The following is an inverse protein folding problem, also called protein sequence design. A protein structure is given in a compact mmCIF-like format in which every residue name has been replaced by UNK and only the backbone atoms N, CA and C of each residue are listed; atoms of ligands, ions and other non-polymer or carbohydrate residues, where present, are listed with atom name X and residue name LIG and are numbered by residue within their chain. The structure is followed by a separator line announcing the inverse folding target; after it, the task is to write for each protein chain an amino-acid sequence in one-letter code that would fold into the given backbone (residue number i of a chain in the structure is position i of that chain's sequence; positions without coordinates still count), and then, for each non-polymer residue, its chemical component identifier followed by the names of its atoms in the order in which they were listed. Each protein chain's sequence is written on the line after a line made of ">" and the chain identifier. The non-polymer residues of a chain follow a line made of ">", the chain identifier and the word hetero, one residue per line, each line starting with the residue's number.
data_IF_211722404540
#
_entry.id   IF_211722404540
#
_cell.length_a   1.000
_cell.length_b   1.000
_cell.length_c   1.000
_cell.angle_alpha   90.00
_cell.angle_beta   90.00
_cell.angle_gamma   90.00
#
_symmetry.space_group_name_H-M   'P 1'
#
loop_
_entity.id
_entity.type
_entity.pdbx_description
1 polymer ?
#
# COMPACT_ATOMS: atom_id res chain seq x y z
N UNK A 1 21.35 -32.29 -1.61
CA UNK A 1 19.76 -31.75 -1.05
C UNK A 1 19.77 -31.92 -0.09
N UNK A 2 19.60 -30.11 0.34
CA UNK A 2 19.24 -30.12 2.12
C UNK A 2 18.10 -29.19 2.32
N UNK A 3 17.37 -29.54 3.56
CA UNK A 3 15.81 -29.44 4.05
C UNK A 3 15.72 -27.74 4.18
N UNK A 4 14.63 -27.06 4.41
CA UNK A 4 14.64 -25.55 4.79
C UNK A 4 14.73 -25.84 6.01
N UNK A 5 15.87 -24.78 6.37
CA UNK A 5 15.31 -24.40 7.87
C UNK A 5 13.91 -23.70 8.48
N UNK A 6 13.23 -24.99 8.75
CA UNK A 6 11.41 -24.00 9.37
C UNK A 6 12.15 -23.21 10.93
N UNK A 7 11.91 -21.64 11.30
CA UNK A 7 12.29 -21.23 11.94
C UNK A 7 11.40 -21.23 13.05
N UNK A 8 11.11 -21.90 14.27
CA UNK A 8 10.08 -22.07 15.47
C UNK A 8 9.88 -20.92 15.76
N UNK A 9 8.55 -20.51 15.80
CA UNK A 9 7.64 -19.73 16.44
C UNK A 9 7.22 -19.40 17.76
N UNK A 10 8.21 -19.43 18.92
CA UNK A 10 8.28 -19.34 20.04
C UNK A 10 7.33 -17.99 20.59
N UNK A 11 6.23 -18.39 21.49
CA UNK A 11 5.66 -16.95 22.12
C UNK A 11 6.95 -15.77 22.64
N UNK A 12 6.50 -15.14 22.12
CA UNK A 12 7.47 -13.51 22.29
C UNK A 12 7.36 -13.49 24.07
N UNK A 13 8.47 -13.38 24.90
CA UNK A 13 8.61 -12.55 26.21
C UNK A 13 9.05 -10.98 26.19
N UNK A 14 7.84 -10.34 26.49
CA UNK A 14 8.13 -8.38 26.19
C UNK A 14 9.49 -8.42 27.25
N UNK A 15 10.55 -8.17 26.77
CA UNK A 15 11.34 -7.72 27.65
C UNK A 15 11.86 -6.15 27.61
N UNK A 16 11.86 -5.68 28.92
CA UNK A 16 12.00 -4.35 29.84
C UNK A 16 12.51 -3.28 28.68
N UNK A 17 11.38 -1.98 29.18
CA UNK A 17 11.83 -0.69 29.44
C UNK A 17 12.31 -0.19 28.33
N UNK A 18 11.46 1.00 27.70
CA UNK A 18 11.70 2.45 26.62
C UNK A 18 11.84 3.08 27.20
N UNK A 19 12.71 4.14 27.52
CA UNK A 19 12.70 5.53 27.74
C UNK A 19 12.74 6.97 27.32
N UNK A 20 11.94 6.81 25.90
CA UNK A 20 12.00 7.90 25.20
C UNK A 20 10.84 7.95 24.63
N UNK A 21 10.82 8.80 23.67
CA UNK A 21 8.87 9.38 23.50
C UNK A 21 7.79 8.75 23.15
N UNK A 22 8.52 7.04 22.65
CA UNK A 22 7.62 6.37 22.69
C UNK A 22 7.84 5.42 23.65
N UNK A 23 8.17 5.40 24.84
CA UNK A 23 8.22 4.77 26.10
C UNK A 23 7.11 4.17 26.87
N UNK A 24 5.91 4.79 26.01
CA UNK A 24 4.72 5.08 27.50
C UNK A 24 3.36 5.09 27.32
N UNK A 25 3.00 4.30 26.52
CA UNK A 25 1.18 4.14 25.48
C UNK A 25 0.94 5.68 24.55
N UNK A 26 2.08 6.45 24.58
CA UNK A 26 1.55 7.49 24.35
C UNK A 26 0.98 8.08 22.92
N UNK A 27 2.07 7.17 21.66
CA UNK A 27 1.41 7.04 20.85
C UNK A 27 0.21 6.45 20.28
N UNK A 28 0.23 5.24 21.37
CA UNK A 28 -1.14 4.78 20.79
C UNK A 28 -2.16 5.37 21.24
N UNK A 29 -2.23 6.10 22.27
CA UNK A 29 -3.06 7.19 22.72
C UNK A 29 -3.55 7.99 22.08
N UNK A 30 -2.44 8.85 21.17
CA UNK A 30 -3.12 9.69 20.18
C UNK A 30 -3.35 9.02 19.01
N UNK A 31 -2.85 8.07 18.64
CA UNK A 31 -3.56 7.50 17.28
C UNK A 31 -4.86 6.83 17.86
N UNK A 32 -4.96 6.49 18.36
CA UNK A 32 -6.19 6.33 19.00
C UNK A 32 -7.51 7.55 19.51
N UNK A 33 -7.22 8.46 19.47
CA UNK A 33 -7.17 9.92 19.68
C UNK A 33 -7.92 10.34 18.14
N UNK A 34 -6.94 10.58 17.54
CA UNK A 34 -6.64 10.81 16.05
C UNK A 34 -7.74 10.17 15.19
N UNK A 35 -7.72 8.51 14.84
CA UNK A 35 -8.56 8.07 14.61
C UNK A 35 -10.06 8.29 15.08
N UNK A 36 -10.32 8.51 16.03
CA UNK A 36 -11.25 8.50 16.24
C UNK A 36 -12.24 10.02 15.98
N UNK A 37 -10.96 11.02 16.18
CA UNK A 37 -11.94 12.04 15.64
C UNK A 37 -11.82 12.15 13.97
N UNK A 38 -11.37 11.35 13.24
CA UNK A 38 -11.09 11.49 11.68
C UNK A 38 -12.87 10.68 11.46
N UNK A 39 -13.15 9.71 12.48
CA UNK A 39 -14.19 9.44 12.26
C UNK A 39 -15.43 10.09 12.65
N UNK A 40 -15.55 11.02 13.52
CA UNK A 40 -15.89 11.69 14.48
C UNK A 40 -16.86 13.15 13.24
N UNK A 41 -15.55 13.50 12.37
CA UNK A 41 -15.45 14.62 11.72
C UNK A 41 -15.85 14.01 9.87
N UNK A 42 -16.32 12.44 9.92
CA UNK A 42 -16.93 12.37 8.74
C UNK A 42 -15.45 11.57 7.87
N UNK A 43 -14.69 11.87 8.20
CA UNK A 43 -13.51 11.56 7.19
C UNK A 43 -13.78 10.23 6.35
N UNK A 44 -13.83 9.57 7.74
CA UNK A 44 -14.41 8.14 6.69
C UNK A 44 -15.41 7.08 7.92
N UNK A 45 -15.99 6.40 7.86
CA UNK A 45 -16.92 5.76 8.48
C UNK A 45 -16.31 4.94 9.59
N UNK A 46 -15.59 4.79 9.37
CA UNK A 46 -14.48 3.32 10.06
C UNK A 46 -12.88 3.74 9.16
N UNK A 47 -12.04 3.54 10.53
CA UNK A 47 -10.69 3.11 9.92
C UNK A 47 -9.95 2.10 10.75
N UNK A 48 -8.87 1.23 10.12
CA UNK A 48 -8.10 0.24 10.95
C UNK A 48 -6.56 1.10 10.54
N UNK A 49 -5.82 0.92 11.60
CA UNK A 49 -4.45 1.59 11.57
C UNK A 49 -3.01 0.37 12.04
N UNK A 50 -2.12 -0.37 11.18
CA UNK A 50 -1.53 -1.07 11.70
C UNK A 50 -0.19 0.11 12.00
N UNK A 51 0.65 -0.41 12.64
CA UNK A 51 2.02 0.40 13.20
C UNK A 51 3.25 -0.88 12.90
N UNK A 52 4.15 -0.96 12.52
CA UNK A 52 5.47 -1.07 12.32
C UNK A 52 6.81 -0.23 12.67
N UNK A 53 7.67 -0.69 13.64
CA UNK A 53 8.52 0.17 13.74
C UNK A 53 9.64 -0.88 13.70
N UNK A 54 11.19 -0.21 12.75
CA UNK A 54 11.60 -0.64 12.42
C UNK A 54 13.22 -0.06 13.37
N UNK A 55 13.76 -1.02 14.23
CA UNK A 55 15.10 -0.48 14.76
C UNK A 55 16.10 -0.50 13.95
N UNK A 56 16.99 0.13 14.45
CA UNK A 56 18.43 0.75 14.05
C UNK A 56 19.31 -0.83 13.80
N UNK A 57 18.70 -1.97 14.74
CA UNK A 57 19.69 -3.16 14.52
C UNK A 57 18.40 -3.87 13.91
N UNK A 58 17.64 -3.24 12.75
CA UNK A 58 16.43 -4.10 11.78
C UNK A 58 15.53 -5.04 12.46
N UNK A 59 15.61 -4.66 13.87
CA UNK A 59 14.26 -5.82 14.84
C UNK A 59 12.86 -4.92 14.04
N UNK A 60 12.06 -5.84 14.12
CA UNK A 60 10.33 -4.76 13.93
C UNK A 60 9.80 -4.99 15.33
N UNK A 61 8.90 -3.81 15.93
CA UNK A 61 8.29 -3.56 16.55
C UNK A 61 7.04 -3.26 16.00
N UNK A 62 5.78 -4.56 16.56
CA UNK A 62 4.11 -3.63 15.50
C UNK A 62 3.98 -3.02 17.07
N UNK A 63 2.84 -2.61 16.89
CA UNK A 63 1.53 -2.06 17.59
C UNK A 63 0.56 -2.67 17.44
N UNK A 64 -0.34 -3.19 18.28
CA UNK A 64 -1.63 -3.88 18.26
C UNK A 64 -2.26 -2.73 17.37
N UNK A 65 -3.13 -3.34 16.43
CA UNK A 65 -4.00 -2.80 15.93
C UNK A 65 -5.01 -1.75 15.76
N UNK A 66 -5.56 -0.51 15.89
CA UNK A 66 -6.08 0.42 16.35
C UNK A 66 -7.06 0.90 15.29
N UNK A 67 -8.09 0.36 16.02
CA UNK A 67 -9.79 0.89 15.54
C UNK A 67 -10.21 2.33 15.53
N UNK A 68 -11.25 2.64 15.32
CA UNK A 68 -12.10 3.68 14.90
C UNK A 68 -13.46 3.47 14.01
N UNK A 69 -14.49 3.58 14.52
CA UNK A 69 -16.00 3.20 14.01
C UNK A 69 -16.55 1.80 14.03
N UNK A 70 -16.92 1.52 12.94
CA UNK A 70 -17.91 -0.26 12.76
C UNK A 70 -16.94 -0.54 12.55
N UNK A 71 -15.58 -1.07 12.47
CA UNK A 71 -14.46 -1.86 11.83
C UNK A 71 -13.93 -2.85 13.23
N UNK A 72 -13.53 -3.75 13.11
CA UNK A 72 -12.70 -4.53 13.70
C UNK A 72 -11.31 -4.55 13.15
N UNK A 73 -10.36 -5.59 13.39
CA UNK A 73 -8.99 -5.80 13.23
C UNK A 73 -8.99 -6.77 11.89
N UNK A 74 -9.98 -7.46 11.63
CA UNK A 74 -10.46 -8.51 10.71
C UNK A 74 -11.01 -8.29 9.54
N UNK A 75 -11.60 -6.75 9.83
CA UNK A 75 -12.35 -6.08 8.73
C UNK A 75 -11.63 -5.52 7.13
N UNK A 76 -11.98 -6.64 6.36
CA UNK A 76 -11.49 -6.06 4.95
C UNK A 76 -11.95 -4.76 4.51
N UNK A 77 -10.88 -4.65 4.01
CA UNK A 77 -11.08 -2.79 3.34
C UNK A 77 -10.39 -3.21 1.51
N UNK A 78 -11.54 -2.18 0.76
CA UNK A 78 -10.71 -2.17 -0.60
C UNK A 78 -9.56 -1.32 -0.69
N UNK A 79 -8.11 -1.59 -1.22
CA UNK A 79 -7.16 -1.50 -1.46
C UNK A 79 -6.98 -0.31 -2.40
N UNK A 80 -8.42 -0.38 -3.07
CA UNK A 80 -8.35 0.81 -4.21
C UNK A 80 -6.93 0.66 -5.05
N UNK A 81 -5.80 1.89 -5.08
CA UNK A 81 -4.94 2.31 -6.29
C UNK A 81 -3.63 1.71 -5.14
N UNK A 82 -3.75 1.13 -4.28
CA UNK A 82 -2.75 0.11 -3.37
C UNK A 82 -2.59 -0.95 -4.09
N UNK A 83 -3.36 -1.49 -4.81
CA UNK A 83 -3.65 -2.77 -5.96
C UNK A 83 -2.26 -2.33 -6.84
N UNK A 84 -2.06 -1.28 -7.63
CA UNK A 84 -0.86 -1.41 -8.19
C UNK A 84 -0.03 -1.79 -8.02
N UNK A 85 0.34 -1.79 -6.77
CA UNK A 85 1.60 -2.44 -6.31
C UNK A 85 2.05 -3.92 -6.77
N UNK A 86 0.49 -4.67 -6.60
CA UNK A 86 0.66 -6.29 -6.80
C UNK A 86 0.58 -6.27 -7.88
N UNK A 87 0.02 -5.28 -9.14
CA UNK A 87 -0.15 -5.27 -10.26
C UNK A 87 1.63 -5.40 -11.04
N UNK A 88 2.04 -4.08 -10.31
CA UNK A 88 3.77 -4.11 -10.38
C UNK A 88 4.82 -5.31 -10.36
N UNK A 89 4.35 -5.86 -9.10
CA UNK A 89 5.20 -6.82 -8.98
C UNK A 89 5.02 -8.17 -9.54
N UNK A 90 4.04 -8.05 -9.61
CA UNK A 90 3.45 -9.20 -10.64
C UNK A 90 4.12 -9.02 -12.27
N UNK A 91 4.41 -8.09 -12.79
CA UNK A 91 4.58 -7.48 -13.96
C UNK A 91 5.82 -7.70 -13.82
N UNK A 92 6.67 -7.39 -12.89
CA UNK A 92 8.54 -7.01 -12.78
C UNK A 92 8.62 -8.91 -12.58
N UNK A 93 8.03 -9.54 -11.88
CA UNK A 93 8.34 -10.99 -11.80
C UNK A 93 8.17 -12.29 -13.29
N UNK A 94 7.06 -11.37 -13.80
CA UNK A 94 7.61 -11.48 -15.68
C UNK A 94 8.26 -10.96 -16.44
N UNK A 95 8.82 -9.93 -15.65
CA UNK A 95 9.71 -9.56 -16.78
C UNK A 95 11.13 -10.37 -16.33
N UNK A 96 11.64 -11.05 -14.91
CA UNK A 96 12.30 -11.68 -14.19
C UNK A 96 12.30 -13.01 -15.05
N UNK A 97 11.21 -13.14 -15.71
CA UNK A 97 10.91 -14.94 -16.23
C UNK A 97 11.31 -14.58 -17.83
N UNK A 98 11.34 -13.52 -18.28
CA UNK A 98 11.83 -12.96 -19.88
C UNK A 98 10.21 -13.30 -20.61
N UNK A 99 9.19 -13.20 -19.86
CA UNK A 99 7.92 -13.51 -20.38
C UNK A 99 7.28 -11.80 -21.03
N UNK A 100 7.94 -10.10 -19.87
CA UNK A 100 7.92 -9.41 -20.45
C UNK A 100 8.93 -8.69 -20.79
N UNK A 101 8.76 -7.40 -21.37
CA UNK A 101 10.54 -6.63 -21.12
C UNK A 101 10.08 -5.17 -20.89
N UNK A 102 10.73 -4.80 -19.88
CA UNK A 102 10.64 -3.03 -19.72
C UNK A 102 10.20 -2.03 -21.06
N UNK A 103 10.79 -2.16 -21.48
CA UNK A 103 11.40 -1.17 -22.90
C UNK A 103 11.01 -1.49 -24.35
N UNK A 104 10.16 -2.82 -24.06
CA UNK A 104 10.00 -3.23 -25.53
C UNK A 104 8.11 -2.73 -25.36
N UNK A 105 8.10 -2.08 -26.35
CA UNK A 105 6.01 -1.61 -27.00
C UNK A 105 5.28 -2.59 -26.22
N UNK A 106 4.39 -2.06 -25.30
CA UNK A 106 3.30 -2.75 -24.83
C UNK A 106 2.21 -3.20 -25.81
N UNK A 107 2.19 -2.59 -27.11
CA UNK A 107 1.14 -2.93 -28.29
C UNK A 107 1.37 -4.67 -28.79
N UNK A 108 2.63 -5.25 -28.47
CA UNK A 108 3.19 -6.43 -28.79
C UNK A 108 2.07 -7.15 -27.88
N UNK A 109 1.58 -6.77 -26.87
CA UNK A 109 0.66 -7.95 -25.92
C UNK A 109 -0.66 -7.32 -25.96
N UNK A 110 -0.76 -6.32 -25.60
CA UNK A 110 -2.21 -4.77 -26.04
C UNK A 110 -2.47 -4.00 -27.10
N UNK A 111 -3.37 -4.98 -28.08
CA UNK A 111 -4.15 -4.39 -29.51
C UNK A 111 -4.39 -3.03 -29.11
N UNK A 112 -4.78 -2.20 -28.20
CA UNK A 112 -5.51 -1.03 -28.14
C UNK A 112 -3.81 -0.06 -28.23
N UNK A 113 -2.71 -0.98 -27.97
CA UNK A 113 -1.87 0.04 -28.26
C UNK A 113 -0.68 -0.47 -29.34
N UNK A 114 -1.42 -1.29 -30.42
CA UNK A 114 -0.61 -1.66 -31.21
C UNK A 114 -0.23 -0.47 -32.26
N UNK A 115 -1.09 0.32 -32.43
CA UNK A 115 -1.06 1.02 -33.39
C UNK A 115 -1.29 2.72 -32.66
N UNK A 116 -1.03 3.46 -34.03
CA UNK A 116 -1.01 5.39 -33.70
C UNK A 116 -0.40 5.73 -32.77
N UNK A 117 -0.56 6.90 -31.90
CA UNK A 117 0.04 8.20 -31.00
C UNK A 117 0.73 7.17 -29.84
N UNK A 118 -0.17 5.79 -29.69
CA UNK A 118 0.31 5.00 -28.39
C UNK A 118 1.17 4.04 -28.59
N UNK A 119 1.78 3.68 -29.94
CA UNK A 119 2.51 2.49 -30.23
C UNK A 119 3.65 2.19 -29.89
N UNK A 120 4.77 3.67 -29.13
CA UNK A 120 5.23 3.49 -29.02
C UNK A 120 5.66 3.86 -26.94
N UNK A 121 4.29 3.76 -26.50
CA UNK A 121 3.95 3.08 -24.85
C UNK A 121 4.84 2.05 -24.66
N UNK A 122 5.74 1.62 -23.89
CA UNK A 122 6.71 1.11 -23.44
C UNK A 122 5.71 -0.17 -22.01
N UNK A 123 6.45 -1.04 -21.39
CA UNK A 123 5.84 -1.06 -19.84
C UNK A 123 6.18 -0.75 -18.89
N UNK A 124 7.48 0.39 -19.46
CA UNK A 124 8.02 0.83 -18.12
C UNK A 124 6.94 1.97 -18.05
N UNK A 125 6.83 2.94 -19.20
CA UNK A 125 5.69 4.17 -19.40
C UNK A 125 4.35 3.70 -18.50
N UNK A 126 4.17 2.56 -18.70
CA UNK A 126 2.62 2.20 -17.95
C UNK A 126 2.87 1.83 -16.03
N UNK A 127 3.99 1.48 -15.82
CA UNK A 127 4.45 1.09 -14.75
C UNK A 127 4.75 2.60 -13.81
N UNK A 128 5.31 3.71 -14.46
CA UNK A 128 5.42 4.97 -14.27
C UNK A 128 5.28 5.96 -14.27
N UNK A 129 3.48 5.62 -14.86
CA UNK A 129 2.68 6.39 -14.84
C UNK A 129 3.02 7.83 -16.07
N UNK A 130 3.94 7.19 -16.88
CA UNK A 130 4.74 8.36 -18.15
C UNK A 130 3.84 8.38 -19.64
N UNK A 131 2.87 7.18 -19.61
CA UNK A 131 2.43 6.85 -20.53
C UNK A 131 1.32 7.71 -21.46
N UNK A 132 1.05 8.61 -20.97
CA UNK A 132 -0.09 9.92 -21.51
C UNK A 132 -1.55 9.36 -21.15
N UNK A 133 -2.01 7.82 -20.81
CA UNK A 133 -2.64 7.33 -20.96
C UNK A 133 -3.67 8.32 -19.76
N UNK A 134 -5.22 8.52 -19.87
CA UNK A 134 -5.80 9.54 -19.53
C UNK A 134 -6.51 8.84 -17.97
N UNK A 135 -6.24 9.02 -16.68
CA UNK A 135 -7.31 8.53 -16.23
C UNK A 135 -8.89 8.32 -16.17
N UNK A 136 -8.46 6.89 -16.30
CA UNK A 136 -10.35 6.88 -16.62
C UNK A 136 -11.24 6.97 -15.13
N UNK A 137 -11.70 8.33 -14.41
CA UNK A 137 -12.70 8.37 -13.61
C UNK A 137 -13.94 8.67 -14.04
N UNK A 138 -14.69 7.10 -14.34
CA UNK A 138 -15.60 6.66 -14.95
C UNK A 138 -16.43 6.24 -13.69
N UNK A 139 -17.41 6.71 -12.56
CA UNK A 139 -18.23 6.30 -12.16
C UNK A 139 -18.17 5.90 -10.23
N UNK A 140 -17.01 6.22 -9.87
CA UNK A 140 -16.61 6.27 -8.34
C UNK A 140 -17.25 8.05 -8.25
N UNK A 141 -18.45 8.04 -7.40
CA UNK A 141 -19.02 8.92 -6.61
C UNK A 141 -18.16 10.11 -5.58
N UNK A 142 -16.29 9.18 -5.57
CA UNK A 142 -15.85 10.30 -5.03
C UNK A 142 -15.06 11.70 -5.61
N UNK A 143 -16.21 12.46 -5.29
CA UNK A 143 -15.68 14.12 -6.20
C UNK A 143 -14.57 14.40 -5.17
N UNK A 144 -13.13 14.65 -5.69
CA UNK A 144 -12.40 15.30 -5.18
C UNK A 144 -12.34 16.50 -5.44
N UNK A 145 -12.24 17.64 -5.06
CA UNK A 145 -12.57 19.08 -5.51
C UNK A 145 -11.48 19.63 -4.83
N UNK A 146 -10.54 19.82 -5.59
CA UNK A 146 -9.32 20.68 -5.23
C UNK A 146 -9.53 22.09 -5.70
N UNK A 147 -9.67 22.53 -4.46
CA UNK A 147 -9.88 24.39 -4.23
C UNK A 147 -9.08 24.73 -4.63
N UNK A 148 -8.57 25.40 -5.38
CA UNK A 148 -7.24 26.41 -5.61
C UNK A 148 -7.76 27.73 -5.52
N UNK A 149 -7.47 28.64 -4.63
CA UNK A 149 -7.70 30.05 -4.89
C UNK A 149 -6.39 30.39 -5.17
N UNK A 150 -6.12 31.46 -5.96
CA UNK A 150 -4.94 32.19 -6.51
C UNK A 150 -5.31 33.64 -5.60
#
# INVERSE_FOLDING_TARGET
>A
MSAPHVLSSGPFSPGASNSGPFADGGIRHELQRLLNQAVKEGVAPAVSCAVALQGVDHSVAELPVITAGACGSATLFDLASVTKLFTTVTALALVGDGRLELDAPVGRHLRAYARGDKSAVTLRHLLTHTSGAAVAVAGLGCRVVVRARF
#
